data_IF_514030522713
#
_entry.id   IF_514030522713
#
_cell.length_a   1.000
_cell.length_b   1.000
_cell.length_c   1.000
_cell.angle_alpha   90.00
_cell.angle_beta   90.00
_cell.angle_gamma   90.00
#
_symmetry.space_group_name_H-M   'P 1'
#
loop_
_entity.id
_entity.type
_entity.pdbx_description
1 polymer ?
#
# COMPACT_ATOMS: atom_id res chain seq x y z
N UNK A 1 -1.07 7.47 25.37
CA UNK A 1 -1.17 7.91 24.31
C UNK A 1 -2.83 7.79 24.11
N UNK A 2 -2.87 8.78 22.92
CA UNK A 2 -4.26 8.63 22.12
C UNK A 2 -4.49 7.57 21.63
N UNK A 3 -5.00 6.10 21.41
CA UNK A 3 -5.46 5.53 19.92
C UNK A 3 -5.83 6.00 18.98
N UNK A 4 -5.24 5.89 17.95
CA UNK A 4 -6.09 6.01 16.86
C UNK A 4 -6.32 4.84 15.99
N UNK A 5 -7.71 4.87 15.44
CA UNK A 5 -8.27 3.65 14.23
C UNK A 5 -7.92 4.18 13.07
N UNK A 6 -6.85 3.00 12.61
CA UNK A 6 -6.39 3.55 11.44
C UNK A 6 -6.85 2.03 10.39
N UNK A 7 -6.75 2.85 9.15
CA UNK A 7 -7.51 1.66 7.97
C UNK A 7 -6.01 1.95 6.88
N UNK A 8 -5.78 0.71 7.25
CA UNK A 8 -5.00 0.23 5.85
C UNK A 8 -5.20 -0.51 4.65
N UNK A 9 -5.15 -0.15 3.47
CA UNK A 9 -5.37 -0.98 2.27
C UNK A 9 -4.27 -1.95 1.69
N UNK A 10 -5.02 -3.32 2.04
CA UNK A 10 -3.91 -3.99 1.00
C UNK A 10 -3.10 -4.91 2.12
N UNK A 11 -2.64 -5.99 1.58
CA UNK A 11 -2.14 -7.38 2.38
C UNK A 11 -0.84 -7.41 1.92
N UNK A 12 0.15 -6.15 1.40
CA UNK A 12 1.21 -6.61 0.54
C UNK A 12 2.34 -6.59 1.88
N UNK A 13 3.71 -6.41 1.50
CA UNK A 13 4.74 -6.41 1.88
C UNK A 13 4.69 -4.97 3.12
N UNK A 14 4.49 -3.75 2.55
CA UNK A 14 3.91 -2.71 2.59
C UNK A 14 3.01 -2.37 3.92
N UNK A 15 1.97 -3.16 3.46
CA UNK A 15 1.01 -2.96 4.41
C UNK A 15 1.04 -3.80 5.73
N UNK A 16 1.42 -4.84 5.93
CA UNK A 16 2.06 -5.67 7.02
C UNK A 16 2.83 -4.97 7.73
N UNK A 17 3.83 -4.91 7.28
CA UNK A 17 4.62 -3.75 8.05
C UNK A 17 4.31 -2.66 9.34
N UNK A 18 3.37 -1.66 7.78
CA UNK A 18 2.80 -0.91 8.27
C UNK A 18 1.86 -1.27 9.74
N UNK A 19 0.67 -1.95 9.10
CA UNK A 19 0.12 -2.31 10.39
C UNK A 19 0.55 -3.09 11.59
N UNK A 20 2.17 -3.63 11.59
CA UNK A 20 2.96 -3.85 12.40
C UNK A 20 3.77 -2.96 13.25
N UNK A 21 4.14 -1.75 12.97
CA UNK A 21 4.76 -1.04 13.40
C UNK A 21 3.50 -0.26 14.15
N UNK A 22 2.25 0.70 13.54
CA UNK A 22 1.02 0.89 14.38
C UNK A 22 0.58 0.52 15.45
N UNK A 23 0.46 -0.87 15.15
CA UNK A 23 0.09 -1.88 16.34
C UNK A 23 1.02 -1.69 17.94
N UNK A 24 2.16 -2.09 17.56
CA UNK A 24 3.23 -1.67 18.28
C UNK A 24 3.27 -0.26 19.48
N UNK A 25 2.98 0.50 18.64
CA UNK A 25 2.53 1.99 19.05
C UNK A 25 1.04 2.05 19.87
N UNK A 26 0.49 1.07 19.77
CA UNK A 26 -1.07 1.12 20.48
C UNK A 26 -1.88 1.16 19.50
N UNK A 27 -2.39 1.47 18.66
CA UNK A 27 -2.83 1.87 17.83
C UNK A 27 -4.01 0.87 17.00
N UNK A 28 -5.38 0.89 16.91
CA UNK A 28 -6.39 0.30 16.54
C UNK A 28 -6.06 0.18 14.89
N UNK A 29 -5.77 -1.39 14.53
CA UNK A 29 -5.83 -1.37 13.11
C UNK A 29 -6.62 -2.16 12.33
N UNK A 30 -7.12 -1.72 11.06
CA UNK A 30 -8.13 -2.58 10.32
C UNK A 30 -6.93 -2.84 8.89
N UNK A 31 -7.13 -3.83 8.66
CA UNK A 31 -6.23 -4.31 7.07
C UNK A 31 -7.71 -4.50 6.30
N UNK A 32 -7.84 -4.09 5.28
CA UNK A 32 -8.54 -4.56 3.89
C UNK A 32 -8.18 -4.84 2.81
N UNK A 33 -7.95 -6.30 2.64
CA UNK A 33 -7.57 -7.13 0.95
C UNK A 33 -8.45 -7.42 0.47
N UNK A 34 -8.62 -7.30 -0.70
CA UNK A 34 -9.47 -7.64 -1.88
C UNK A 34 -8.96 -8.91 -2.02
N UNK A 35 -7.99 -9.64 -1.77
CA UNK A 35 -7.84 -11.28 -2.19
C UNK A 35 -8.04 -12.02 -0.99
N UNK A 36 -8.15 -13.47 -0.99
CA UNK A 36 -8.62 -14.95 0.10
C UNK A 36 -6.76 -14.62 0.90
N UNK A 37 -5.48 -14.12 0.35
CA UNK A 37 -4.96 -14.30 1.30
C UNK A 37 -3.62 -12.93 0.79
N UNK A 38 -2.73 -12.93 2.22
CA UNK A 38 -1.94 -11.67 2.24
C UNK A 38 -0.98 -12.11 1.03
N UNK A 39 0.08 -11.13 0.73
CA UNK A 39 0.97 -10.79 -0.22
C UNK A 39 0.82 -10.01 -1.58
N UNK A 40 -0.19 -10.32 -2.24
CA UNK A 40 -0.87 -9.65 -3.33
C UNK A 40 -0.40 -9.65 -4.05
N UNK A 41 0.73 -9.14 -5.00
CA UNK A 41 1.60 -9.24 -6.35
C UNK A 41 2.56 -10.53 -6.34
N UNK A 42 2.97 -11.04 -5.24
CA UNK A 42 3.42 -12.11 -4.62
C UNK A 42 2.49 -13.41 -4.86
N UNK A 43 0.96 -12.98 -4.56
CA UNK A 43 -0.12 -14.02 -4.61
C UNK A 43 -0.31 -13.95 -6.16
N UNK A 44 0.67 -14.84 -6.88
CA UNK A 44 0.80 -14.86 -8.25
C UNK A 44 -0.26 -16.56 -8.88
N UNK A 45 -1.24 -15.58 -9.56
CA UNK A 45 -2.34 -16.63 -9.97
C UNK A 45 -1.36 -17.02 -11.85
N UNK A 46 -1.70 -17.93 -12.39
CA UNK A 46 -1.35 -17.70 -13.62
C UNK A 46 -2.42 -17.36 -14.93
N UNK A 47 -3.26 -16.36 -14.47
CA UNK A 47 -4.40 -15.66 -15.20
C UNK A 47 -4.13 -14.74 -15.67
N UNK A 48 -4.27 -14.75 -16.96
CA UNK A 48 -4.50 -13.37 -17.60
C UNK A 48 -5.22 -12.78 -18.14
N UNK A 49 -5.13 -11.38 -18.12
CA UNK A 49 -6.59 -10.68 -18.71
C UNK A 49 -6.80 -10.56 -20.32
N UNK A 50 -7.61 -10.72 -20.56
CA UNK A 50 -7.85 -10.52 -22.13
C UNK A 50 -7.69 -9.46 -23.16
N UNK A 51 -7.38 -9.37 -24.33
CA UNK A 51 -6.63 -7.88 -24.63
C UNK A 51 -7.47 -6.74 -24.58
N UNK A 52 -9.13 -7.23 -24.70
CA UNK A 52 -10.54 -6.18 -25.14
C UNK A 52 -10.16 -5.76 -23.88
N UNK A 53 -10.16 -6.51 -22.35
CA UNK A 53 -10.14 -5.99 -21.05
C UNK A 53 -8.71 -5.25 -20.99
N UNK A 54 -7.91 -5.39 -21.44
CA UNK A 54 -6.98 -4.39 -21.19
C UNK A 54 -6.76 -3.21 -22.28
N UNK A 55 -7.59 -3.32 -23.19
CA UNK A 55 -7.79 -2.14 -23.91
C UNK A 55 -8.75 -1.34 -23.46
N UNK A 56 -9.59 -1.53 -22.46
CA UNK A 56 -10.45 -0.99 -21.89
C UNK A 56 -9.61 0.08 -20.97
N UNK A 57 -8.77 0.77 -20.72
CA UNK A 57 -8.04 1.75 -19.80
C UNK A 57 -9.13 2.45 -18.91
N UNK A 58 -10.49 2.52 -18.83
CA UNK A 58 -11.31 3.08 -18.18
C UNK A 58 -11.21 1.89 -16.82
N UNK A 59 -11.56 0.89 -17.12
CA UNK A 59 -12.28 -0.11 -16.14
C UNK A 59 -10.40 -0.46 -15.61
N UNK A 60 -10.76 -0.92 -14.08
CA UNK A 60 -9.44 -1.61 -13.52
C UNK A 60 -9.20 -2.70 -13.58
N UNK A 61 -8.29 -3.39 -13.65
CA UNK A 61 -7.76 -4.30 -14.47
C UNK A 61 -7.94 -5.60 -12.96
N UNK A 62 -8.44 -6.10 -13.94
CA UNK A 62 -9.30 -7.75 -13.04
C UNK A 62 -7.43 -8.85 -12.69
N UNK A 63 -6.69 -8.54 -13.09
CA UNK A 63 -5.24 -9.41 -12.40
C UNK A 63 -4.61 -8.44 -11.81
N UNK A 64 -4.21 -8.36 -10.68
CA UNK A 64 -3.40 -7.50 -10.14
C UNK A 64 -1.98 -8.03 -10.13
N UNK A 65 -1.69 -9.57 -10.20
CA UNK A 65 0.01 -10.03 -10.08
C UNK A 65 0.30 -9.76 -11.61
N UNK A 66 1.59 -8.96 -11.25
CA UNK A 66 2.58 -8.41 -12.61
C UNK A 66 3.91 -9.98 -12.63
N UNK A 67 3.65 -10.78 -11.43
CA UNK A 67 4.75 -11.80 -11.12
C UNK A 67 4.14 -13.05 -12.45
N UNK A 68 5.33 -13.50 -12.66
CA UNK A 68 5.10 -14.88 -13.55
C UNK A 68 6.06 -15.85 -12.95
N UNK A 69 5.15 -16.72 -13.19
CA UNK A 69 5.97 -18.94 -12.98
C UNK A 69 7.31 -18.32 -12.59
N UNK A 70 8.48 -18.12 -13.74
CA UNK A 70 9.54 -18.49 -13.55
C UNK A 70 10.66 -17.23 -12.93
N UNK A 71 9.49 -16.57 -11.94
CA UNK A 71 9.98 -15.15 -11.54
C UNK A 71 11.20 -15.39 -10.16
N UNK A 72 12.43 -15.06 -10.09
CA UNK A 72 13.43 -15.18 -9.08
C UNK A 72 13.41 -13.66 -8.61
N UNK A 73 13.19 -13.62 -7.47
CA UNK A 73 14.26 -12.23 -6.78
C UNK A 73 15.41 -11.82 -7.36
N UNK A 74 14.99 -10.60 -8.00
CA UNK A 74 16.42 -9.59 -7.88
C UNK A 74 17.00 -9.18 -7.32
N UNK A 75 17.02 -9.12 -6.04
CA UNK A 75 17.48 -8.60 -4.61
C UNK A 75 17.74 -9.79 -4.09
N UNK A 76 18.67 -10.23 -3.09
CA UNK A 76 19.32 -11.38 -2.04
C UNK A 76 18.05 -11.17 -0.70
N UNK A 77 18.01 -12.45 -0.47
CA UNK A 77 16.54 -12.60 0.35
C UNK A 77 17.43 -11.62 1.93
N UNK A 78 18.51 -11.68 1.96
CA UNK A 78 19.09 -10.54 3.43
C UNK A 78 18.75 -8.94 3.26
N UNK A 79 18.42 -8.99 1.98
CA UNK A 79 17.90 -7.38 2.29
C UNK A 79 16.46 -7.17 1.65
N UNK A 80 16.09 -8.62 1.91
CA UNK A 80 13.88 -8.34 1.90
C UNK A 80 13.23 -9.24 2.87
N UNK A 81 13.85 -9.12 4.11
CA UNK A 81 13.56 -9.25 5.42
C UNK A 81 13.48 -7.99 6.25
N UNK A 82 12.36 -8.38 7.11
CA UNK A 82 11.91 -7.18 8.41
C UNK A 82 12.99 -7.40 9.11
N UNK A 83 13.47 -6.37 10.07
CA UNK A 83 14.91 -5.98 10.58
C UNK A 83 14.29 -7.00 12.44
N UNK A 84 13.21 -7.28 12.60
CA UNK A 84 12.99 -8.59 13.57
C UNK A 84 12.46 -9.50 13.33
N UNK A 85 12.09 -9.68 11.63
CA UNK A 85 12.09 -10.84 11.66
C UNK A 85 12.58 -11.13 9.98
N UNK A 86 13.89 -11.69 9.97
CA UNK A 86 15.11 -11.82 8.67
C UNK A 86 14.62 -13.20 7.67
N UNK A 87 14.52 -12.25 6.60
CA UNK A 87 14.22 -13.63 5.70
C UNK A 87 15.21 -14.96 5.71
N UNK A 88 15.87 -15.90 6.03
CA UNK A 88 16.17 -16.54 6.15
C UNK A 88 16.26 -17.91 5.66
N UNK A 89 17.05 -18.27 4.88
CA UNK A 89 16.72 -19.99 4.36
C UNK A 89 16.32 -21.38 5.35
N UNK A 90 15.17 -21.68 5.27
CA UNK A 90 14.69 -22.90 6.01
C UNK A 90 14.72 -24.23 5.46
N UNK A 91 14.65 -25.00 5.99
CA UNK A 91 14.80 -26.59 5.57
C UNK A 91 13.57 -27.13 5.22
N UNK A 92 13.76 -27.69 3.36
CA UNK A 92 12.19 -28.32 2.71
C UNK A 92 11.53 -26.61 2.31
N UNK A 93 12.38 -25.52 2.00
CA UNK A 93 12.55 -24.14 0.88
C UNK A 93 13.40 -24.12 0.63
N UNK A 94 12.54 -22.72 -0.36
CA UNK A 94 13.89 -22.68 -2.00
C UNK A 94 15.16 -22.02 -0.51
N UNK A 95 16.04 -22.48 -0.94
CA UNK A 95 17.29 -21.78 0.10
C UNK A 95 18.36 -20.91 -0.73
N UNK A 96 17.88 -21.17 -1.91
CA UNK A 96 19.23 -19.74 -2.84
C UNK A 96 19.03 -18.62 -2.47
N UNK A 97 20.11 -17.95 -2.48
CA UNK A 97 20.34 -16.42 -2.09
C UNK A 97 18.99 -15.78 -2.68
N UNK A 98 18.58 -15.98 -4.00
CA UNK A 98 18.01 -15.23 -4.62
C UNK A 98 16.90 -16.28 -5.23
N UNK A 99 15.48 -16.08 -4.20
CA UNK A 99 14.67 -17.31 -4.49
C UNK A 99 13.90 -17.41 -5.30
N UNK A 100 13.18 -18.27 -5.35
CA UNK A 100 11.68 -17.47 -6.14
C UNK A 100 10.48 -17.00 -5.65
N UNK A 101 9.69 -16.63 -6.59
CA UNK A 101 8.56 -15.35 -6.06
C UNK A 101 7.67 -15.97 -4.82
N UNK A 102 7.50 -17.79 -5.01
CA UNK A 102 6.94 -18.30 -4.04
C UNK A 102 7.67 -18.52 -2.94
N UNK A 103 8.33 -18.36 -2.39
CA UNK A 103 9.25 -18.35 -0.96
C UNK A 103 9.10 -17.32 -0.79
N UNK A 104 9.03 -15.58 -1.32
CA UNK A 104 8.67 -14.68 -0.44
C UNK A 104 7.21 -14.79 -0.36
N UNK A 105 6.56 -15.45 -1.24
CA UNK A 105 4.99 -15.04 -0.46
C UNK A 105 4.86 -15.86 1.06
N UNK A 106 5.69 -17.48 0.46
CA UNK A 106 5.63 -18.01 2.02
C UNK A 106 6.15 -16.73 3.12
N UNK A 107 7.32 -16.23 3.10
CA UNK A 107 8.09 -15.71 4.02
C UNK A 107 6.74 -14.69 4.03
N UNK A 108 5.76 -14.22 3.48
CA UNK A 108 5.25 -12.88 3.98
C UNK A 108 4.07 -13.73 4.89
N UNK A 109 3.12 -14.72 4.54
CA UNK A 109 2.38 -15.77 5.31
C UNK A 109 3.09 -15.70 6.52
N UNK A 110 4.45 -16.67 6.79
CA UNK A 110 4.80 -17.00 8.01
C UNK A 110 5.29 -15.28 8.96
N UNK A 111 4.99 -14.06 7.94
CA UNK A 111 5.37 -12.84 8.75
C UNK A 111 3.93 -12.65 9.55
N UNK A 112 2.81 -12.40 8.52
CA UNK A 112 1.70 -12.70 9.11
C UNK A 112 1.43 -13.22 10.03
N UNK A 113 1.93 -14.98 9.95
CA UNK A 113 1.67 -15.60 11.43
C UNK A 113 2.31 -15.56 12.63
N UNK A 114 3.55 -15.22 12.25
CA UNK A 114 4.22 -14.74 13.51
C UNK A 114 4.00 -13.74 14.79
N UNK A 115 3.49 -12.95 13.48
CA UNK A 115 3.00 -11.78 14.44
C UNK A 115 1.34 -11.81 14.62
N UNK A 116 0.75 -13.13 14.57
CA UNK A 116 -0.55 -12.71 15.17
C UNK A 116 -1.65 -12.28 14.31
N UNK A 117 -1.71 -11.88 13.28
CA UNK A 117 -2.55 -10.67 12.69
C UNK A 117 -4.05 -11.06 12.09
N UNK A 118 -4.31 -12.52 11.33
CA UNK A 118 -5.44 -12.49 10.56
C UNK A 118 -6.48 -12.03 11.36
N UNK A 119 -6.82 -11.82 12.35
CA UNK A 119 -7.86 -11.07 13.15
C UNK A 119 -8.22 -9.30 12.67
N UNK A 120 -7.04 -8.93 12.05
CA UNK A 120 -7.07 -7.72 11.61
C UNK A 120 -7.11 -7.17 10.36
N UNK A 121 -7.00 -8.35 9.82
CA UNK A 121 -6.96 -8.20 8.05
C UNK A 121 -7.97 -9.20 7.86
N UNK A 122 -8.73 -8.26 6.71
CA UNK A 122 -10.31 -8.66 6.54
C UNK A 122 -10.05 -8.78 5.25
N UNK A 123 -10.10 -9.92 4.36
CA UNK A 123 -9.12 -11.15 3.29
C UNK A 123 -10.91 -10.15 2.40
N UNK A 124 -10.79 -10.50 0.84
CA UNK A 124 -12.00 -10.33 -0.01
C UNK A 124 -12.85 -8.98 0.01
N UNK A 125 -12.16 -8.09 0.81
CA UNK A 125 -12.79 -6.60 1.20
C UNK A 125 -12.44 -5.88 -0.18
N UNK A 126 -13.17 -5.43 -1.00
CA UNK A 126 -12.87 -4.45 -2.13
C UNK A 126 -13.18 -2.77 -1.55
N UNK A 127 -12.47 -2.01 -1.69
CA UNK A 127 -12.62 -0.58 -1.30
C UNK A 127 -12.57 0.11 -2.67
N UNK A 128 -13.91 0.83 -2.10
CA UNK A 128 -14.34 1.75 -3.33
C UNK A 128 -14.08 3.44 -3.49
N UNK A 129 -14.56 3.59 -2.33
CA UNK A 129 -14.02 4.82 -1.84
C UNK A 129 -13.77 5.52 -0.68
N UNK A 130 -13.13 6.52 -0.43
CA UNK A 130 -12.30 7.01 0.82
C UNK A 130 -12.73 8.38 0.48
N UNK A 131 -12.92 8.72 1.65
CA UNK A 131 -12.84 10.55 1.67
C UNK A 131 -13.37 11.01 3.07
N UNK A 132 -12.80 12.35 2.90
CA UNK A 132 -13.21 12.50 4.64
C UNK A 132 -14.96 12.77 4.54
N UNK A 133 -15.08 12.93 6.04
CA UNK A 133 -16.77 13.52 6.61
C UNK A 133 -16.90 15.25 5.83
N UNK A 134 -17.85 15.38 5.21
CA UNK A 134 -18.10 16.38 4.71
C UNK A 134 -17.97 18.31 5.89
N UNK A 135 -17.37 18.98 5.09
CA UNK A 135 -17.28 20.23 6.08
C UNK A 135 -18.61 20.60 6.77
N UNK A 136 -20.02 20.07 6.28
CA UNK A 136 -21.17 21.05 6.52
C UNK A 136 -21.74 20.59 7.88
N UNK A 137 -21.22 19.27 8.25
CA UNK A 137 -21.53 19.03 9.89
C UNK A 137 -20.16 19.33 10.99
N UNK A 138 -18.91 20.16 10.32
CA UNK A 138 -17.89 19.72 11.26
C UNK A 138 -18.46 21.44 12.25
N UNK A 139 -18.96 21.12 13.69
CA UNK A 139 -18.87 21.89 14.15
C UNK A 139 -17.23 22.13 14.67
N UNK A 140 -16.70 23.17 14.78
CA UNK A 140 -15.20 23.92 14.65
C UNK A 140 -14.28 23.20 16.10
N UNK A 141 -14.46 21.64 16.60
CA UNK A 141 -13.95 21.45 17.45
C UNK A 141 -12.98 19.88 17.09
N UNK A 142 -13.57 19.40 16.16
CA UNK A 142 -13.28 17.88 15.67
C UNK A 142 -12.13 17.68 14.78
N UNK A 143 -11.19 16.81 14.71
CA UNK A 143 -9.93 16.29 13.85
C UNK A 143 -10.85 15.81 12.99
N UNK A 144 -10.35 16.10 11.63
CA UNK A 144 -10.73 14.83 10.00
C UNK A 144 -10.99 13.87 10.26
N UNK A 145 -11.76 12.82 10.01
CA UNK A 145 -12.00 11.65 10.14
C UNK A 145 -12.18 11.58 8.30
N UNK A 146 -11.91 10.03 8.27
CA UNK A 146 -11.92 8.69 7.24
C UNK A 146 -12.76 8.46 7.17
N UNK A 147 -13.86 8.45 5.76
CA UNK A 147 -14.71 7.15 5.73
C UNK A 147 -14.80 6.47 4.65
N UNK A 148 -14.30 5.27 5.20
CA UNK A 148 -14.12 4.07 3.88
C UNK A 148 -15.18 3.38 3.44
N UNK A 149 -15.57 3.22 2.24
CA UNK A 149 -16.38 2.46 1.76
C UNK A 149 -15.97 1.49 1.17
N UNK A 150 -16.28 0.10 1.84
CA UNK A 150 -15.67 -1.16 0.98
C UNK A 150 -17.11 -2.19 0.40
N UNK A 151 -16.43 -3.17 0.11
CA UNK A 151 -17.48 -4.54 -0.60
C UNK A 151 -17.09 -5.70 -0.18
N UNK A 152 -17.61 -6.45 0.34
CA UNK A 152 -16.94 -8.22 0.68
C UNK A 152 -17.69 -8.62 -1.02
N UNK A 153 -16.54 -9.22 -1.17
CA UNK A 153 -16.55 -9.91 -2.51
C UNK A 153 -17.23 -11.00 -2.85
N UNK A 154 -17.23 -12.14 -1.69
CA UNK A 154 -18.20 -13.33 -1.54
C UNK A 154 -19.77 -12.78 -1.47
N UNK A 155 -20.10 -12.00 -0.58
CA UNK A 155 -21.58 -12.02 -0.26
C UNK A 155 -22.33 -10.71 -0.79
N UNK A 156 -21.12 -9.81 -1.57
CA UNK A 156 -21.72 -8.79 -1.81
C UNK A 156 -22.06 -7.24 -1.00
N UNK A 157 -21.58 -7.55 0.49
CA UNK A 157 -22.42 -6.61 1.57
C UNK A 157 -21.13 -5.47 1.17
N UNK A 158 -22.13 -4.59 1.86
CA UNK A 158 -21.35 -2.92 1.68
C UNK A 158 -21.04 -2.47 3.16
N UNK A 159 -20.20 -1.96 3.59
CA UNK A 159 -20.05 -1.77 4.36
C UNK A 159 -19.51 0.51 4.51
N UNK A 160 -19.53 0.59 5.79
CA UNK A 160 -19.19 1.97 5.49
C UNK A 160 -18.60 1.89 7.04
N UNK A 161 -16.84 2.25 7.32
CA UNK A 161 -16.24 2.29 8.87
C UNK A 161 -15.76 4.10 8.47
N UNK A 162 -15.84 4.59 9.53
CA UNK A 162 -14.92 5.68 9.97
C UNK A 162 -13.51 5.36 10.54
N UNK A 163 -12.22 5.82 10.08
CA UNK A 163 -11.27 6.01 11.08
C UNK A 163 -10.80 7.30 11.19
N UNK A 164 -9.40 7.42 11.96
CA UNK A 164 -9.23 8.62 12.35
C UNK A 164 -7.79 9.08 11.50
N UNK A 165 -7.49 7.81 10.92
CA UNK A 165 -5.93 7.88 10.09
C UNK A 165 -6.53 7.03 8.51
N UNK A 166 -5.73 7.15 7.89
CA UNK A 166 -5.46 6.22 6.82
C UNK A 166 -4.03 6.16 6.31
N UNK A 167 -3.82 5.34 6.04
CA UNK A 167 -2.53 4.89 5.07
C UNK A 167 -2.88 3.88 4.03
N UNK A 168 -2.25 4.38 3.01
CA UNK A 168 -2.13 4.03 1.52
C UNK A 168 -0.69 3.35 1.50
N UNK A 169 -0.54 1.80 0.80
CA UNK A 169 0.46 0.78 0.57
C UNK A 169 0.14 0.74 -0.38
N UNK A 170 -1.20 0.06 -1.09
CA UNK A 170 -1.41 -0.92 -2.03
C UNK A 170 -0.26 -0.78 -3.40
N UNK A 171 0.96 -0.57 -3.25
CA UNK A 171 2.04 -0.95 -4.76
C UNK A 171 1.42 0.12 -5.93
N UNK A 172 2.47 0.13 -6.96
CA UNK A 172 2.61 0.70 -8.01
C UNK A 172 2.87 -0.36 -9.21
N UNK A 173 2.39 -1.50 -9.29
CA UNK A 173 2.98 -2.54 -10.24
C UNK A 173 1.79 -3.53 -10.44
N UNK A 174 0.54 -2.85 -10.29
CA UNK A 174 -0.94 -3.10 -11.28
C UNK A 174 -1.18 -2.43 -12.53
N UNK A 175 -1.10 -1.49 -12.40
CA UNK A 175 -1.59 -0.46 -13.22
C UNK A 175 -0.62 -0.12 -14.72
N UNK A 176 -0.56 -1.28 -15.60
CA UNK A 176 0.10 -1.43 -16.76
C UNK A 176 -0.32 -0.22 -17.73
N UNK A 177 0.98 1.02 -18.45
CA UNK A 177 1.16 1.61 -18.94
C UNK A 177 1.19 1.07 -21.09
N UNK A 178 0.06 0.68 -21.06
CA UNK A 178 0.19 0.86 -22.40
C UNK A 178 0.39 2.10 -23.75
N UNK A 179 0.89 1.44 -24.37
CA UNK A 179 1.00 2.53 -25.24
C UNK A 179 0.80 2.14 -26.94
N UNK A 180 -0.09 2.98 -28.12
CA UNK A 180 -0.01 2.61 -29.14
C UNK A 180 0.64 3.03 -30.14
N UNK A 181 1.37 2.29 -31.24
CA UNK A 181 2.47 2.72 -31.68
C UNK A 181 1.58 2.30 -33.26
N UNK A 182 1.16 3.57 -34.44
CA UNK A 182 0.78 3.44 -35.59
C UNK A 182 1.46 1.61 -36.23
N UNK A 183 0.57 1.22 -36.78
CA UNK A 183 0.11 -0.21 -37.41
C UNK A 183 0.81 -1.39 -36.26
N UNK A 184 0.54 -1.04 -34.76
CA UNK A 184 0.67 -2.33 -34.07
C UNK A 184 -0.35 -2.03 -32.56
N UNK A 185 -1.15 -2.84 -32.51
CA UNK A 185 -2.44 -2.94 -31.75
C UNK A 185 -2.02 -2.32 -30.30
N UNK A 186 -1.07 -2.54 -29.59
CA UNK A 186 -0.66 -2.88 -28.26
C UNK A 186 0.98 -2.34 -27.72
N UNK A 187 1.32 -1.97 -27.40
CA UNK A 187 3.13 -2.15 -27.24
C UNK A 187 2.98 -1.47 -25.44
N UNK A 188 3.38 -3.01 -24.96
CA UNK A 188 3.36 -2.91 -23.29
C UNK A 188 4.89 -1.98 -23.23
N UNK A 189 5.37 -0.67 -22.74
CA UNK A 189 6.43 -0.03 -22.72
C UNK A 189 7.28 -0.63 -21.48
N UNK A 190 6.75 -1.89 -20.43
CA UNK A 190 7.52 -2.40 -19.33
C UNK A 190 7.23 -1.07 -17.99
N UNK A 191 6.05 -0.54 -18.35
CA UNK A 191 6.19 0.93 -17.36
C UNK A 191 4.79 0.40 -16.65
N UNK A 192 4.50 1.44 -15.13
CA UNK A 192 3.15 1.22 -14.48
C UNK A 192 2.69 2.32 -13.87
N UNK A 193 1.26 3.02 -13.96
CA UNK A 193 1.29 3.86 -13.77
C UNK A 193 1.01 4.00 -12.05
N UNK A 194 1.03 5.29 -11.41
CA UNK A 194 -0.45 5.20 -10.20
C UNK A 194 -1.42 5.58 -10.55
N UNK A 195 -2.45 4.70 -9.73
CA UNK A 195 -4.02 4.62 -9.67
C UNK A 195 -4.13 4.41 -8.22
N UNK A 196 -4.71 5.79 -7.70
CA UNK A 196 -5.85 5.68 -6.29
C UNK A 196 -6.74 6.10 -6.84
N UNK A 197 -7.80 4.94 -7.42
CA UNK A 197 -9.22 5.84 -7.91
C UNK A 197 -10.14 5.52 -6.51
N UNK A 198 -9.79 4.93 -5.53
CA UNK A 198 -10.64 4.78 -4.14
C UNK A 198 -10.59 5.97 -3.60
N UNK A 199 -9.45 6.67 -3.49
CA UNK A 199 -9.12 8.07 -2.67
C UNK A 199 -9.19 9.36 -3.69
N UNK A 200 -10.37 10.27 -2.61
CA UNK A 200 -10.51 11.39 -2.68
C UNK A 200 -9.50 12.20 -2.77
N UNK A 201 -8.68 12.77 -3.47
CA UNK A 201 -7.12 12.95 -3.88
C UNK A 201 -7.12 14.26 -2.98
N UNK A 202 -8.01 15.01 -1.95
CA UNK A 202 -8.19 15.91 -1.29
C UNK A 202 -6.73 16.43 -1.05
N UNK A 203 -5.52 17.38 -1.76
CA UNK A 203 -4.55 17.70 -1.43
C UNK A 203 -3.43 16.84 -1.77
N UNK A 204 -3.22 15.80 -2.48
CA UNK A 204 -2.59 15.53 -3.35
C UNK A 204 -3.22 14.74 -4.71
N UNK A 205 -1.69 14.86 -5.43
CA UNK A 205 -2.18 14.81 -7.44
C UNK A 205 -1.00 13.72 -7.49
N UNK A 206 -1.76 12.86 -8.80
CA UNK A 206 -0.75 11.87 -9.14
C UNK A 206 -0.66 12.42 -10.84
N UNK A 207 0.84 12.96 -10.93
CA UNK A 207 0.94 14.09 -12.21
C UNK A 207 2.46 13.08 -12.57
N UNK A 208 2.65 13.58 -14.00
CA UNK A 208 3.91 12.38 -14.16
C UNK A 208 5.04 10.92 -13.82
N UNK A 209 3.92 10.19 -13.04
CA UNK A 209 4.44 9.04 -12.83
C UNK A 209 4.96 9.65 -11.18
N UNK A 210 4.11 10.17 -10.46
CA UNK A 210 4.56 10.71 -9.43
C UNK A 210 3.16 10.99 -8.23
N UNK A 211 3.18 10.53 -6.84
CA UNK A 211 2.35 11.25 -6.23
C UNK A 211 2.70 12.30 -5.50
N UNK A 212 2.30 13.29 -5.29
CA UNK A 212 2.66 14.41 -4.35
C UNK A 212 1.38 15.27 -4.36
N UNK A 213 1.96 16.38 -3.75
CA UNK A 213 2.78 16.64 -2.66
C UNK A 213 2.96 15.73 -1.57
N UNK A 214 4.90 14.79 -1.28
CA UNK A 214 4.79 14.42 -0.11
C UNK A 214 6.10 14.82 0.61
N UNK A 215 6.28 15.27 1.63
CA UNK A 215 7.30 15.29 2.53
C UNK A 215 7.96 13.84 2.78
N UNK A 216 8.84 13.93 2.74
CA UNK A 216 9.69 12.73 2.68
C UNK A 216 8.71 11.48 2.06
N UNK A 217 8.50 11.79 0.70
CA UNK A 217 7.74 10.43 0.32
C UNK A 217 6.67 9.73 1.12
N UNK A 218 5.91 10.56 1.82
CA UNK A 218 5.17 9.93 3.14
C UNK A 218 4.23 10.79 3.47
N UNK A 219 4.20 11.81 3.63
CA UNK A 219 3.56 13.00 4.32
C UNK A 219 2.95 13.95 3.30
N UNK A 220 1.51 14.05 2.94
CA UNK A 220 0.77 14.91 2.15
C UNK A 220 0.86 16.22 3.39
N UNK A 221 1.55 17.44 3.36
CA UNK A 221 1.49 18.58 3.77
C UNK A 221 0.47 19.47 4.39
N UNK A 222 -1.06 19.16 3.52
CA UNK A 222 -2.42 19.39 3.72
C UNK A 222 -3.12 19.06 4.84
N UNK A 223 -2.65 17.55 5.05
CA UNK A 223 -3.58 16.55 5.81
C UNK A 223 -2.89 15.43 6.53
N UNK A 224 -1.45 15.82 6.35
CA UNK A 224 -0.77 15.04 7.85
C UNK A 224 -0.81 15.22 8.85
N UNK A 225 -0.89 14.56 10.40
CA UNK A 225 -0.63 12.95 9.87
C UNK A 225 -1.87 11.91 9.32
N UNK A 226 -3.12 12.79 8.94
CA UNK A 226 -4.29 11.82 8.76
C UNK A 226 -4.19 10.82 7.74
N UNK A 227 -3.50 11.33 7.09
CA UNK A 227 -2.79 10.38 5.38
C UNK A 227 -1.27 10.43 5.38
N UNK A 228 -1.02 8.89 5.19
CA UNK A 228 -0.01 8.81 4.68
C UNK A 228 0.32 7.54 3.97
N UNK A 229 1.63 7.46 3.07
CA UNK A 229 1.95 7.01 2.39
C UNK A 229 3.01 6.09 2.31
N UNK A 230 2.52 4.56 1.87
CA UNK A 230 4.33 3.76 2.06
C UNK A 230 4.57 3.21 0.40
N UNK A 231 5.88 2.97 0.33
CA UNK A 231 6.49 2.19 -0.58
C UNK A 231 5.82 3.05 -1.83
N UNK A 232 5.80 4.17 -2.00
CA UNK A 232 5.75 5.22 -3.34
C UNK A 232 7.05 5.46 -3.93
N UNK A 233 8.04 5.48 -3.75
CA UNK A 233 9.29 5.58 -4.47
C UNK A 233 9.67 4.70 -5.23
N UNK A 234 9.99 4.67 -6.30
CA UNK A 234 10.71 3.74 -7.51
C UNK A 234 12.17 3.37 -7.04
N UNK A 235 12.73 2.46 -7.72
CA UNK A 235 13.78 2.37 -7.30
C UNK A 235 15.14 1.82 -5.97
N UNK A 236 13.85 1.58 -4.93
CA UNK A 236 14.36 1.61 -3.69
C UNK A 236 14.71 0.11 -3.31
N UNK A 237 15.29 -0.06 -2.30
CA UNK A 237 15.67 -1.01 -1.33
C UNK A 237 13.98 -1.25 -0.53
N UNK A 238 13.12 -1.87 -1.32
CA UNK A 238 11.56 -2.02 -0.79
C UNK A 238 11.48 -2.18 0.78
N UNK A 239 11.72 -4.14 1.01
CA UNK A 239 11.56 -3.93 2.75
C UNK A 239 12.34 -2.86 3.73
N UNK A 240 13.58 -2.29 3.59
CA UNK A 240 13.82 -1.85 4.33
C UNK A 240 13.65 -0.20 4.84
N UNK A 241 12.94 0.13 3.22
CA UNK A 241 12.18 1.26 3.27
C UNK A 241 11.04 1.57 4.07
N UNK A 242 10.41 0.07 3.58
CA UNK A 242 8.74 0.37 3.92
C UNK A 242 8.56 -0.10 5.00
N UNK A 243 9.68 -0.48 5.78
CA UNK A 243 9.89 -0.41 7.27
C UNK A 243 10.15 0.40 8.08
N UNK A 244 11.05 1.66 7.43
CA UNK A 244 11.12 2.69 7.75
C UNK A 244 10.04 3.36 7.59
N UNK A 245 9.47 3.71 6.81
CA UNK A 245 8.13 4.44 6.86
C UNK A 245 7.24 4.20 7.78
N UNK A 246 7.25 2.84 7.85
CA UNK A 246 6.19 2.57 8.96
C UNK A 246 6.42 3.11 10.10
N UNK A 247 7.56 3.02 10.64
CA UNK A 247 8.40 3.25 11.91
C UNK A 247 8.16 4.53 12.34
N UNK A 248 8.08 5.51 11.17
CA UNK A 248 8.56 6.98 11.35
C UNK A 248 6.77 7.45 11.24
N UNK A 249 5.34 6.81 10.45
CA UNK A 249 4.22 6.70 10.73
C UNK A 249 3.44 6.65 12.13
N UNK A 250 4.06 5.70 12.41
CA UNK A 250 3.51 5.36 13.55
C UNK A 250 3.81 5.69 15.04
N UNK A 251 4.76 6.30 15.11
CA UNK A 251 5.83 7.07 15.98
C UNK A 251 5.25 8.66 15.86
N UNK A 252 5.22 9.24 14.55
CA UNK A 252 4.49 10.47 15.04
C UNK A 252 2.62 10.19 14.92
N UNK A 253 1.67 9.21 14.72
CA UNK A 253 0.12 9.19 15.02
C UNK A 253 0.61 8.86 16.53
N UNK A 254 1.63 8.56 17.39
CA UNK A 254 1.48 8.03 18.26
C UNK A 254 1.64 9.36 19.50
N UNK A 255 2.39 10.25 18.64
CA UNK A 255 2.96 11.66 19.31
C UNK A 255 4.19 11.77 19.58
N UNK A 256 5.18 10.81 19.42
CA UNK A 256 6.57 10.49 19.37
C UNK A 256 7.44 11.45 18.85
N UNK A 257 6.75 11.22 17.52
CA UNK A 257 7.58 12.05 16.40
C UNK A 257 6.92 13.51 16.16
N UNK A 258 6.91 14.49 16.00
CA UNK A 258 6.51 15.65 15.88
C UNK A 258 6.98 16.07 14.13
N UNK A 259 5.93 16.60 13.58
CA UNK A 259 6.00 17.04 11.98
C UNK A 259 6.64 18.15 12.09
N UNK A 260 7.63 19.16 11.30
CA UNK A 260 7.53 20.21 11.01
C UNK A 260 6.47 20.82 10.26
N UNK A 261 5.96 22.19 10.78
CA UNK A 261 5.57 23.09 10.25
C UNK A 261 5.40 22.69 8.57
N UNK A 262 3.76 22.84 7.96
CA UNK A 262 3.30 22.77 6.96
C UNK A 262 4.41 23.73 5.28
N UNK A 263 4.58 24.92 5.87
CA UNK A 263 5.38 25.70 5.47
C UNK A 263 7.21 24.42 5.24
N UNK A 264 7.72 24.50 6.61
CA UNK A 264 8.61 23.88 6.40
C UNK A 264 9.23 22.12 5.16
N UNK A 265 7.41 21.62 5.00
CA UNK A 265 7.70 20.75 4.80
C UNK A 265 7.64 20.97 3.18
N UNK A 266 6.48 21.91 3.03
CA UNK A 266 6.68 22.10 1.48
C UNK A 266 7.51 23.24 0.84
N UNK A 267 8.68 23.68 1.98
CA UNK A 267 10.20 23.89 1.45
C UNK A 267 11.00 22.54 0.94
N UNK A 268 10.96 21.71 1.70
CA UNK A 268 11.65 20.18 1.63
C UNK A 268 11.45 20.11 0.20
N UNK A 269 9.81 19.65 0.10
CA UNK A 269 9.88 19.23 -1.43
C UNK A 269 10.09 20.04 -2.33
N UNK A 270 9.83 21.49 -2.19
CA UNK A 270 10.25 22.35 -3.41
C UNK A 270 11.65 22.31 -3.59
N UNK A 271 12.79 21.95 -2.96
CA UNK A 271 14.17 21.73 -2.66
C UNK A 271 14.90 20.91 -3.21
N UNK A 272 13.85 19.39 -2.71
CA UNK A 272 14.47 18.05 -3.37
C UNK A 272 13.93 17.55 -4.49
N UNK A 273 12.98 18.71 -5.52
CA UNK A 273 12.68 18.46 -6.55
C UNK A 273 12.86 19.82 -7.81
#
# INVERSE_FOLDING_TARGET
MNSKRVCVIGAGPSEQVSARELRKEGHSIVVLEQKHDVGEQWLCKQNVESEEAMANLTNPSKVHSSVYESLRLTSPREIMGFTDFPFVARKGRDVRRFPGHRELLLYLQDFCTWFEKKKMIRFNTWVGNVGTEDADHADHHYSMRWVVRAKELGTGFLTEEIFDVFVVANGHYSASRLSIINGMKFVFLGRYSYSLPFLDTKGVSIDDDRVGPLYEHTFPPSIAPSLSFVGIPRKIIGFPFFESQAKWISKVLSGKITLPPREEMMKSIKEYW
#
